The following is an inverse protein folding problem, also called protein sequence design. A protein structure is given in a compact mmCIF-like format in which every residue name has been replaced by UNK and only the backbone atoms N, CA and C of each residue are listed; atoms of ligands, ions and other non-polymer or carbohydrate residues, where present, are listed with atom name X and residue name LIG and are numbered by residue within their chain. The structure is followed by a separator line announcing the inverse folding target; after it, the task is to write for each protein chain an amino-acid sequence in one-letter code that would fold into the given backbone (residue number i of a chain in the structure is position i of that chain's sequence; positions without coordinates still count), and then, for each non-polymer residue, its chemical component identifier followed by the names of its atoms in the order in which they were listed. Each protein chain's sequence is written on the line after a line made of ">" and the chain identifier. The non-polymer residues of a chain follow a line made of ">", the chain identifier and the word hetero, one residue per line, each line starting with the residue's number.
data_IF_557148097064
#
_entry.id   IF_557148097064
#
_cell.length_a   1.000
_cell.length_b   1.000
_cell.length_c   1.000
_cell.angle_alpha   90.00
_cell.angle_beta   90.00
_cell.angle_gamma   90.00
#
_symmetry.space_group_name_H-M   'P 1'
#
loop_
_entity.id
_entity.type
_entity.pdbx_description
1 polymer ?
#
# COMPACT_ATOMS: atom_id res chain seq x y z
N UNK A 1 -20.41 6.37 -4.64
CA UNK A 1 -18.88 6.42 -4.79
C UNK A 1 -18.29 6.92 -5.89
N UNK A 2 -17.16 7.11 -6.37
CA UNK A 2 -16.74 7.40 -7.67
C UNK A 2 -16.31 6.45 -8.54
N UNK A 3 -16.03 5.76 -9.30
CA UNK A 3 -15.73 4.73 -10.03
C UNK A 3 -14.87 4.94 -11.33
N UNK A 4 -13.67 4.57 -11.22
CA UNK A 4 -13.12 4.43 -12.87
C UNK A 4 -12.33 3.32 -13.21
N UNK A 5 -12.29 3.27 -14.73
CA UNK A 5 -11.54 2.01 -15.21
C UNK A 5 -9.88 1.99 -14.62
N UNK A 6 -9.49 1.22 -14.17
CA UNK A 6 -7.78 1.20 -13.81
C UNK A 6 -6.85 0.19 -14.57
N UNK A 7 -5.79 0.55 -14.75
CA UNK A 7 -4.54 -0.60 -14.81
C UNK A 7 -4.18 -0.87 -13.10
N UNK A 8 -4.13 -1.77 -12.48
CA UNK A 8 -3.28 -2.34 -11.50
C UNK A 8 -2.61 -3.76 -11.56
N UNK A 9 -0.95 -2.96 -11.21
CA UNK A 9 -0.02 -4.45 -11.60
C UNK A 9 0.70 -4.75 -9.81
N UNK A 10 0.81 -6.04 -9.61
CA UNK A 10 1.38 -6.25 -7.98
C UNK A 10 2.57 -5.95 -9.01
N UNK A 11 3.57 -5.27 -7.89
CA UNK A 11 4.90 -5.26 -7.66
C UNK A 11 5.90 -5.90 -6.71
N UNK A 12 5.39 -5.97 -5.59
CA UNK A 12 5.95 -6.84 -4.29
C UNK A 12 5.96 -7.97 -5.68
N UNK A 13 7.52 -8.49 -5.17
CA UNK A 13 8.12 -9.81 -5.57
C UNK A 13 8.29 -10.11 -7.01
N UNK A 14 7.55 -8.85 -8.18
CA UNK A 14 8.31 -9.12 -9.23
C UNK A 14 8.87 -7.84 -10.15
N UNK A 15 9.79 -8.05 -11.04
CA UNK A 15 10.47 -7.37 -11.76
C UNK A 15 10.00 -6.51 -13.10
N UNK A 16 8.66 -6.20 -13.00
CA UNK A 16 8.14 -5.69 -14.04
C UNK A 16 6.80 -6.34 -15.21
N UNK A 17 6.94 -7.87 -13.89
CA UNK A 17 6.06 -9.04 -14.78
C UNK A 17 5.06 -9.69 -13.81
N UNK A 18 4.89 -9.27 -12.82
CA UNK A 18 3.83 -9.20 -11.78
C UNK A 18 2.38 -9.46 -12.44
N UNK A 19 1.39 -10.56 -11.84
CA UNK A 19 -0.10 -10.02 -12.36
C UNK A 19 -0.58 -8.38 -12.49
N UNK A 20 -0.83 -8.38 -13.60
CA UNK A 20 -1.91 -7.23 -13.50
C UNK A 20 -3.20 -7.27 -14.70
N UNK A 21 -3.84 -6.31 -13.99
CA UNK A 21 -5.51 -6.29 -13.94
C UNK A 21 -5.53 -4.75 -15.07
N UNK A 22 -7.14 -4.77 -15.74
CA UNK A 22 -7.67 -3.91 -16.31
C UNK A 22 -9.17 -3.97 -15.48
N UNK A 23 -9.93 -2.78 -14.76
CA UNK A 23 -10.74 -3.39 -14.05
C UNK A 23 -11.50 -2.38 -13.87
N UNK A 24 -12.92 -2.35 -13.41
CA UNK A 24 -13.27 -1.30 -12.70
C UNK A 24 -13.49 -0.79 -10.96
N UNK A 25 -12.54 0.29 -10.50
CA UNK A 25 -12.26 0.32 -9.58
C UNK A 25 -13.49 1.34 -8.93
N UNK A 26 -13.76 0.82 -7.63
CA UNK A 26 -14.32 1.92 -6.67
C UNK A 26 -13.42 2.68 -5.81
N UNK A 27 -13.69 4.24 -5.61
CA UNK A 27 -13.18 5.02 -4.21
C UNK A 27 -13.54 5.19 -3.20
N UNK A 28 -12.72 4.95 -1.99
CA UNK A 28 -13.69 5.75 -0.84
C UNK A 28 -14.17 6.91 -0.83
N UNK A 29 -14.87 7.41 -0.03
CA UNK A 29 -15.29 9.00 -0.15
C UNK A 29 -14.26 9.57 0.63
N UNK A 30 -13.07 9.88 0.72
CA UNK A 30 -11.90 10.69 0.82
C UNK A 30 -10.87 10.40 -0.47
N UNK A 31 -11.17 9.35 -1.04
CA UNK A 31 -10.71 9.26 -2.53
C UNK A 31 -9.22 8.39 -2.10
N UNK A 32 -9.42 8.47 -1.08
CA UNK A 32 -7.49 7.34 -0.42
C UNK A 32 -7.09 5.83 -0.73
N UNK A 33 -8.49 5.43 -1.21
CA UNK A 33 -8.37 3.90 -1.37
C UNK A 33 -9.47 4.04 -1.99
N UNK A 34 -8.97 2.61 -2.78
CA UNK A 34 -9.38 2.17 -4.06
C UNK A 34 -9.53 0.45 -3.58
N UNK A 35 -11.03 0.24 -4.45
CA UNK A 35 -11.21 -1.08 -3.99
C UNK A 35 -11.38 -1.80 -5.37
N UNK A 36 -11.07 -2.70 -5.48
CA UNK A 36 -11.17 -3.86 -6.29
C UNK A 36 -10.97 -5.47 -6.10
N UNK A 37 -11.75 -6.54 -7.02
CA UNK A 37 -11.59 -7.77 -6.50
C UNK A 37 -11.55 -8.25 -5.24
N UNK A 38 -12.43 -7.80 -4.53
CA UNK A 38 -12.58 -8.30 -3.24
C UNK A 38 -11.37 -7.78 -2.06
N UNK A 39 -10.75 -6.87 -2.89
CA UNK A 39 -9.14 -5.99 -2.18
C UNK A 39 -9.45 -4.51 -1.91
N UNK A 40 -8.84 -3.89 -1.03
CA UNK A 40 -8.62 -2.27 -0.89
C UNK A 40 -6.88 -2.34 -1.33
N UNK A 41 -6.81 -0.79 -1.70
CA UNK A 41 -5.48 -0.42 -2.18
C UNK A 41 -5.58 1.32 -1.44
N UNK A 42 -4.42 0.93 -0.80
CA UNK A 42 -4.17 2.64 0.25
C UNK A 42 -3.24 3.49 -0.93
N UNK A 43 -3.45 4.41 -0.74
CA UNK A 43 -2.14 5.21 -1.38
C UNK A 43 -0.94 5.44 -0.19
N UNK A 44 0.11 4.95 -1.10
CA UNK A 44 1.18 4.82 -0.44
C UNK A 44 1.79 6.60 -0.35
N UNK A 45 0.87 7.87 -1.00
CA UNK A 45 1.45 9.12 -0.88
C UNK A 45 2.89 9.51 -1.27
N UNK A 46 3.62 8.87 -2.41
CA UNK A 46 4.90 9.00 -2.47
C UNK A 46 5.81 8.25 -1.91
N UNK A 47 5.83 7.22 -0.65
CA UNK A 47 6.69 6.70 -0.14
C UNK A 47 6.94 5.20 -0.47
N UNK A 48 6.02 4.37 -1.41
CA UNK A 48 6.16 3.72 -2.35
C UNK A 48 7.76 3.50 -3.03
N UNK A 49 8.11 2.18 -2.77
CA UNK A 49 9.53 1.48 -3.51
C UNK A 49 9.37 1.50 -4.67
N UNK A 50 8.52 0.69 -5.32
CA UNK A 50 7.99 -0.34 -6.63
C UNK A 50 6.23 -0.11 -6.96
N UNK A 51 5.91 0.34 -6.03
CA UNK A 51 4.15 0.70 -6.32
C UNK A 51 3.78 2.10 -5.99
N UNK A 52 2.72 2.56 -6.48
CA UNK A 52 1.96 3.81 -5.55
C UNK A 52 0.98 3.93 -4.58
N UNK A 53 0.27 2.05 -4.62
CA UNK A 53 -0.47 1.52 -3.47
C UNK A 53 0.30 0.58 -2.55
N UNK A 54 -0.41 0.54 -1.75
CA UNK A 54 -0.33 -0.88 -0.92
C UNK A 54 -2.10 -1.47 -0.64
N UNK A 55 -1.50 -3.34 -0.30
CA UNK A 55 -3.06 -3.57 0.15
C UNK A 55 -2.57 -3.84 1.64
N UNK A 56 -3.68 -3.36 2.48
CA UNK A 56 -3.39 -3.44 3.96
C UNK A 56 -3.29 -4.81 4.40
N UNK A 57 -4.18 -5.45 3.78
CA UNK A 57 -4.01 -7.15 3.95
C UNK A 57 -2.58 -7.88 3.76
N UNK A 58 -1.59 -7.44 3.37
CA UNK A 58 -0.65 -8.49 2.96
C UNK A 58 0.71 -7.24 2.73
N UNK A 59 0.73 -5.87 2.87
CA UNK A 59 1.56 -4.95 2.62
C UNK A 59 2.53 -4.73 0.77
N UNK A 60 1.46 -5.99 0.32
CA UNK A 60 2.09 -5.96 -1.20
C UNK A 60 1.98 -4.51 -1.52
N UNK A 61 2.78 -4.16 -2.48
CA UNK A 61 2.94 -3.00 -3.35
C UNK A 61 1.94 -2.88 -4.58
N UNK A 62 1.97 -1.90 -5.21
CA UNK A 62 0.71 -2.49 -6.53
C UNK A 62 0.90 -1.01 -7.11
N UNK A 63 0.96 -0.65 -8.49
CA UNK A 63 1.15 0.10 -9.36
C UNK A 63 0.31 0.22 -10.16
N UNK A 64 -1.10 1.14 -9.70
CA UNK A 64 -2.52 1.67 -10.14
C UNK A 64 -2.40 3.20 -10.77
N UNK A 65 -2.79 3.08 -12.15
CA UNK A 65 -2.83 3.90 -13.09
C UNK A 65 -4.31 4.36 -13.91
N UNK A 66 -3.93 4.81 -14.30
CA UNK A 66 -5.44 5.41 -15.56
C UNK A 66 -5.04 4.11 -16.90
N UNK A 67 -6.10 3.65 -17.41
CA UNK A 67 -5.60 2.93 -18.62
C UNK A 67 -4.91 3.83 -20.20
N UNK A 68 -3.88 3.47 -20.79
CA UNK A 68 -3.82 4.06 -21.52
C UNK A 68 -4.32 3.62 -23.29
N UNK A 69 -4.60 4.50 -23.99
CA UNK A 69 -5.71 4.36 -25.12
C UNK A 69 -4.18 3.43 -26.38
N UNK A 70 -3.28 3.28 -26.39
CA UNK A 70 -2.37 2.49 -26.89
C UNK A 70 -1.80 1.56 -26.45
N UNK A 71 -2.35 0.86 -25.11
CA UNK A 71 -2.18 -0.68 -24.55
C UNK A 71 -0.97 -0.51 -24.58
N UNK A 72 -0.04 0.49 -23.79
CA UNK A 72 1.26 0.45 -23.14
C UNK A 72 1.18 0.96 -21.77
N UNK A 73 0.17 0.24 -21.22
CA UNK A 73 0.27 0.20 -19.46
C UNK A 73 1.40 -0.46 -19.02
N UNK A 74 1.71 -1.74 -19.49
CA UNK A 74 2.96 -2.37 -18.59
C UNK A 74 3.76 -1.86 -19.02
N UNK A 75 5.11 -2.13 -18.34
CA UNK A 75 6.41 -1.39 -18.45
C UNK A 75 6.78 -1.95 -19.76
N UNK A 76 7.88 -1.45 -20.33
CA UNK A 76 8.69 -1.46 -21.81
C UNK A 76 9.04 -2.89 -21.88
N UNK A 77 10.23 -3.61 -21.02
CA UNK A 77 10.35 -5.12 -20.38
C UNK A 77 9.51 -5.82 -19.65
N UNK A 78 8.66 -5.29 -19.30
CA UNK A 78 7.19 -6.61 -18.30
C UNK A 78 6.60 -7.38 -19.59
N UNK A 79 6.47 -8.48 -18.78
CA UNK A 79 6.00 -9.28 -19.57
C UNK A 79 4.78 -9.96 -18.49
N UNK A 80 3.85 -11.21 -19.54
CA UNK A 80 2.77 -11.73 -18.48
C UNK A 80 0.92 -10.93 -19.34
N UNK A 81 0.56 -11.70 -19.19
CA UNK A 81 -1.03 -11.28 -19.61
C UNK A 81 -1.49 -10.25 -18.83
N UNK A 82 -2.39 -9.58 -19.24
CA UNK A 82 -3.35 -8.41 -18.49
C UNK A 82 -4.64 -8.70 -18.60
N UNK A 83 -5.05 -8.84 -17.15
CA UNK A 83 -6.45 -9.74 -17.15
C UNK A 83 -7.49 -8.63 -17.36
N UNK A 84 -8.54 -8.60 -17.97
CA UNK A 84 -9.32 -7.53 -18.23
C UNK A 84 -10.83 -8.13 -17.51
N UNK A 85 -11.32 -7.69 -17.26
CA UNK A 85 -12.44 -7.45 -15.89
C UNK A 85 -14.00 -7.81 -16.98
N UNK A 86 -14.43 -8.76 -17.13
CA UNK A 86 -15.46 -9.10 -18.14
C UNK A 86 -16.32 -8.08 -18.47
N UNK A 87 -17.37 -7.71 -16.99
CA UNK A 87 -18.37 -6.44 -17.10
C UNK A 87 -17.80 -5.13 -18.13
N UNK A 88 -16.69 -4.88 -17.81
CA UNK A 88 -15.91 -3.56 -18.69
C UNK A 88 -15.97 -3.65 -19.99
N UNK A 89 -15.23 -5.14 -20.55
CA UNK A 89 -15.21 -5.27 -21.82
C UNK A 89 -15.63 -4.07 -22.95
N UNK A 90 -16.34 -4.26 -23.14
CA UNK A 90 -17.12 -2.96 -23.79
C UNK A 90 -17.13 -1.44 -23.75
N UNK A 91 -16.61 -1.22 -22.67
CA UNK A 91 -16.53 0.17 -22.21
C UNK A 91 -14.59 0.29 -23.00
N UNK A 92 -13.78 -0.67 -21.97
CA UNK A 92 -12.23 -1.00 -22.12
C UNK A 92 -12.30 -1.07 -23.57
N UNK A 93 -12.82 -1.46 -24.79
CA UNK A 93 -12.64 -1.42 -25.96
C UNK A 93 -12.56 -0.71 -26.71
N UNK A 94 -14.21 0.39 -26.25
CA UNK A 94 -13.81 1.90 -26.36
C UNK A 94 -12.95 2.54 -26.29
N UNK A 95 -11.94 2.68 -25.24
CA UNK A 95 -10.94 3.46 -24.86
C UNK A 95 -9.76 3.33 -25.78
N UNK A 96 -9.68 2.16 -25.89
CA UNK A 96 -8.42 1.51 -27.10
C UNK A 96 -8.64 1.53 -28.27
N UNK A 97 -9.83 2.06 -28.35
CA UNK A 97 -10.19 2.10 -29.80
C UNK A 97 -10.47 0.44 -30.74
N UNK A 98 -10.66 -0.91 -30.26
CA UNK A 98 -10.65 -2.15 -30.55
C UNK A 98 -11.71 -2.45 -31.22
N UNK A 99 -12.32 -3.67 -31.73
CA UNK A 99 -13.10 -4.54 -31.70
C UNK A 99 -13.43 -5.50 -31.04
N UNK A 100 -12.16 -5.75 -30.79
CA UNK A 100 -11.67 -7.33 -30.18
C UNK A 100 -10.67 -6.47 -29.04
N UNK A 101 -10.54 -7.61 -27.81
CA UNK A 101 -9.62 -7.97 -27.22
C UNK A 101 -8.37 -8.78 -28.03
N UNK A 102 -7.18 -8.36 -27.96
CA UNK A 102 -6.03 -8.97 -28.61
C UNK A 102 -5.75 -9.86 -27.12
N UNK A 103 -5.61 -11.28 -27.79
CA UNK A 103 -5.82 -12.69 -26.72
C UNK A 103 -4.18 -13.04 -26.57
N UNK A 104 -3.27 -12.27 -27.28
CA UNK A 104 -2.07 -12.77 -26.87
C UNK A 104 -1.63 -12.31 -25.83
N UNK A 105 -2.00 -10.60 -25.13
CA UNK A 105 -1.56 -9.79 -24.27
C UNK A 105 -2.75 -9.43 -23.41
N UNK A 106 -3.84 -10.16 -23.25
CA UNK A 106 -5.01 -9.75 -22.41
C UNK A 106 -6.18 -11.33 -22.69
N UNK A 107 -6.14 -11.08 -21.70
CA UNK A 107 -7.63 -12.78 -20.45
C UNK A 107 -8.59 -12.23 -20.28
N UNK A 108 -10.04 -12.54 -20.24
CA UNK A 108 -10.76 -11.96 -19.71
C UNK A 108 -11.07 -12.60 -18.31
N UNK A 109 -11.09 -12.09 -17.02
CA UNK A 109 -11.47 -12.76 -15.65
C UNK A 109 -12.97 -12.01 -14.72
N UNK A 110 -13.20 -12.69 -14.55
CA UNK A 110 -14.17 -12.29 -13.45
C UNK A 110 -13.35 -11.94 -11.82
N UNK A 111 -14.12 -11.06 -11.22
CA UNK A 111 -13.61 -10.28 -10.02
C UNK A 111 -14.76 -10.09 -9.21
N UNK A 112 -14.12 -10.13 -7.85
CA UNK A 112 -15.07 -10.28 -7.17
C UNK A 112 -15.42 -8.73 -6.31
N UNK A 113 -16.72 -8.73 -6.85
CA UNK A 113 -17.77 -6.94 -7.25
C UNK A 113 -17.86 -6.54 -5.64
N UNK A 114 -17.96 -7.33 -4.64
CA UNK A 114 -18.39 -7.07 -3.09
C UNK A 114 -16.85 -6.11 -2.33
N UNK A 115 -17.09 -5.35 -2.01
CA UNK A 115 -16.45 -4.27 -1.52
C UNK A 115 -16.22 -4.84 -0.01
N UNK A 116 -14.44 -4.75 0.65
CA UNK A 116 -14.59 -5.74 1.84
C UNK A 116 -14.16 -4.14 2.77
N UNK A 117 -15.22 -3.12 2.67
CA UNK A 117 -15.22 -2.19 3.59
C UNK A 117 -15.14 -2.34 5.32
N UNK A 118 -15.97 -3.05 5.69
CA UNK A 118 -15.98 -3.74 6.75
C UNK A 118 -14.48 -4.02 7.41
N UNK A 119 -14.64 -5.25 6.50
CA UNK A 119 -12.79 -6.17 7.02
C UNK A 119 -11.79 -5.11 7.14
N UNK A 120 -11.92 -4.17 6.37
CA UNK A 120 -10.61 -3.16 6.13
C UNK A 120 -10.89 -2.03 7.43
N UNK A 121 -11.85 -1.66 7.41
CA UNK A 121 -12.16 -0.75 8.52
C UNK A 121 -11.67 -1.56 9.92
N UNK A 122 -12.13 -2.55 9.86
CA UNK A 122 -11.64 -3.59 11.25
C UNK A 122 -9.78 -3.74 11.63
N UNK A 123 -9.19 -3.60 10.34
CA UNK A 123 -7.58 -3.84 9.95
C UNK A 123 -7.29 -2.63 10.63
N UNK A 124 -7.77 -1.52 9.76
CA UNK A 124 -7.54 0.33 10.27
C UNK A 124 -8.05 0.35 11.91
N UNK A 125 -8.51 -0.08 12.81
CA UNK A 125 -8.74 0.30 13.38
C UNK A 125 -7.87 -0.79 14.39
N UNK A 126 -7.68 -1.97 14.41
CA UNK A 126 -6.62 -3.05 15.42
C UNK A 126 -5.46 -2.12 15.04
N UNK A 127 -4.86 -1.29 13.77
CA UNK A 127 -3.72 -0.90 13.77
C UNK A 127 -3.58 0.50 14.58
N UNK A 128 -4.98 0.83 14.37
CA UNK A 128 -5.14 2.07 15.35
C UNK A 128 -5.09 1.77 17.11
N UNK A 129 -5.76 0.71 17.87
CA UNK A 129 -5.84 0.18 18.76
C UNK A 129 -4.44 -0.53 19.29
N UNK A 130 -3.41 -0.98 18.40
CA UNK A 130 -2.35 -1.51 18.66
C UNK A 130 -1.16 0.05 19.42
N UNK A 131 -1.71 1.18 18.48
CA UNK A 131 -0.90 2.56 19.34
C UNK A 131 -1.60 2.79 20.31
N UNK A 132 -1.76 2.12 21.54
CA UNK A 132 -2.31 2.42 22.56
C UNK A 132 -1.53 3.90 23.25
N UNK A 133 -0.57 4.38 22.94
CA UNK A 133 0.96 5.34 22.88
C UNK A 133 0.56 6.50 21.69
N UNK A 134 0.64 8.05 21.98
CA UNK A 134 0.34 8.65 21.82
C UNK A 134 1.46 9.00 20.19
N UNK A 135 1.43 9.28 18.99
CA UNK A 135 2.52 9.68 18.11
C UNK A 135 3.18 10.16 18.47
N UNK A 136 3.23 11.18 19.51
CA UNK A 136 3.76 12.61 19.82
C UNK A 136 4.32 12.30 20.99
N UNK A 137 5.04 10.90 21.46
CA UNK A 137 5.82 10.71 22.22
C UNK A 137 7.58 10.66 21.70
N UNK A 138 7.55 10.31 20.46
CA UNK A 138 8.95 10.68 20.36
C UNK A 138 9.27 11.96 20.14
N UNK A 139 8.92 13.10 20.61
CA UNK A 139 9.34 14.21 20.35
C UNK A 139 9.34 14.62 22.35
N UNK A 140 8.71 13.93 23.34
CA UNK A 140 8.83 14.06 24.40
C UNK A 140 10.44 13.71 24.40
N UNK A 141 10.41 14.48 26.03
CA UNK A 141 12.02 14.63 26.59
C UNK A 141 12.12 13.10 27.65
N UNK A 142 12.77 12.22 27.29
CA UNK A 142 12.69 10.96 28.48
C UNK A 142 12.21 11.08 30.04
N UNK A 143 12.35 12.27 30.51
CA UNK A 143 11.90 12.28 31.72
C UNK A 143 10.27 13.02 32.01
N UNK A 144 9.87 12.74 30.93
CA UNK A 144 8.35 13.32 30.32
C UNK A 144 7.47 12.43 29.85
N UNK A 145 8.21 10.99 29.62
CA UNK A 145 7.47 9.92 29.87
C UNK A 145 7.26 8.87 30.48
N UNK A 146 6.31 7.78 30.85
CA UNK A 146 6.46 6.87 31.90
C UNK A 146 7.16 6.06 31.41
N UNK A 147 7.47 5.10 31.88
CA UNK A 147 8.19 3.54 32.14
C UNK A 147 7.59 2.92 30.56
N UNK A 148 6.68 2.31 30.92
CA UNK A 148 5.52 2.08 29.30
C UNK A 148 5.57 2.99 28.12
N UNK A 149 5.52 4.01 28.13
CA UNK A 149 5.71 4.85 27.24
C UNK A 149 7.24 4.99 27.16
N UNK A 150 8.47 5.09 27.68
CA UNK A 150 9.59 4.52 27.23
C UNK A 150 10.20 3.46 27.07
N UNK A 151 9.25 2.01 26.86
CA UNK A 151 9.60 1.07 26.14
C UNK A 151 8.85 0.94 25.54
N UNK A 152 7.53 1.31 25.02
CA UNK A 152 6.76 1.40 23.67
C UNK A 152 7.64 2.28 22.59
N UNK A 153 8.14 2.99 23.30
CA UNK A 153 9.29 4.31 21.99
C UNK A 153 10.43 3.82 21.71
N UNK A 154 11.32 2.67 22.59
CA UNK A 154 12.40 1.81 22.28
C UNK A 154 11.97 0.51 21.25
N UNK A 155 11.14 -0.16 21.58
CA UNK A 155 10.69 -1.11 20.50
C UNK A 155 10.27 -0.61 19.55
N UNK A 156 9.90 0.79 18.84
CA UNK A 156 9.18 1.27 17.95
C UNK A 156 10.88 1.87 17.15
N UNK A 157 11.45 2.30 17.76
CA UNK A 157 12.39 2.84 17.84
C UNK A 157 14.14 1.70 17.28
N UNK A 158 14.16 0.53 17.46
CA UNK A 158 14.71 -0.46 17.54
C UNK A 158 14.25 -1.09 16.03
N UNK A 159 12.93 -1.42 15.88
CA UNK A 159 12.25 -1.45 14.34
C UNK A 159 12.83 -0.74 13.31
N UNK A 160 12.36 0.58 13.85
CA UNK A 160 12.95 1.70 12.76
C UNK A 160 14.42 1.25 12.17
N UNK A 161 15.34 1.58 13.16
CA UNK A 161 16.62 0.93 13.38
C UNK A 161 17.08 -0.43 12.47
N UNK A 162 16.10 -1.33 12.31
CA UNK A 162 16.76 -2.43 11.38
C UNK A 162 16.09 -1.88 10.09
N UNK A 163 14.93 -1.58 9.66
CA UNK A 163 13.64 -1.22 8.29
C UNK A 163 14.86 0.42 7.64
N UNK A 164 15.17 0.95 8.70
CA UNK A 164 15.54 2.23 7.62
C UNK A 164 17.35 2.25 6.88
N UNK A 165 16.60 2.91 5.56
CA UNK A 165 17.80 2.30 4.35
C UNK A 165 19.26 3.23 4.87
N UNK A 166 18.69 4.43 5.17
CA UNK A 166 19.68 5.42 5.19
C UNK A 166 20.61 5.33 6.64
N UNK A 167 22.12 5.38 6.53
CA UNK A 167 22.60 5.45 7.69
C UNK A 167 22.67 6.72 8.62
N UNK A 168 21.83 7.37 8.14
CA UNK A 168 22.20 8.72 8.96
C UNK A 168 20.61 8.90 10.02
N UNK A 169 19.72 8.38 9.21
CA UNK A 169 18.52 7.74 9.93
C UNK A 169 18.83 6.91 11.47
N UNK A 170 19.35 5.91 10.59
CA UNK A 170 19.40 4.94 11.71
C UNK A 170 20.47 4.98 12.63
N UNK A 171 21.69 5.49 12.56
CA UNK A 171 22.39 6.49 13.86
C UNK A 171 21.48 7.47 14.58
N UNK A 172 20.24 8.30 14.03
CA UNK A 172 19.85 8.93 14.86
C UNK A 172 18.91 8.20 15.60
N UNK A 173 18.69 7.34 15.27
CA UNK A 173 17.25 5.94 16.05
C UNK A 173 18.12 5.55 17.30
N UNK A 174 18.96 4.98 17.07
CA UNK A 174 20.15 4.00 17.46
C UNK A 174 20.02 5.45 19.09
N UNK A 175 21.01 6.56 18.72
CA UNK A 175 21.08 7.61 19.74
C UNK A 175 19.84 7.91 20.63
N UNK A 176 18.59 7.90 20.24
CA UNK A 176 17.87 8.32 20.76
C UNK A 176 16.94 7.18 21.53
N UNK A 177 17.21 5.99 21.11
CA UNK A 177 17.03 4.75 21.66
C UNK A 177 18.27 4.37 22.75
N UNK A 178 19.17 4.67 22.68
CA UNK A 178 20.39 4.67 23.72
C UNK A 178 19.72 5.64 25.04
N UNK A 179 19.32 7.04 24.64
CA UNK A 179 19.05 7.94 25.66
C UNK A 179 17.74 7.30 26.45
N UNK A 180 16.83 6.76 26.03
CA UNK A 180 15.87 6.30 26.68
C UNK A 180 16.11 4.79 27.28
N UNK A 181 16.50 4.30 26.95
CA UNK A 181 17.30 3.00 27.58
C UNK A 181 18.20 3.31 29.15
N UNK A 182 18.84 4.51 28.32
CA UNK A 182 19.89 5.05 29.74
C UNK A 182 18.75 5.68 31.28
N UNK A 183 17.46 6.37 30.63
CA UNK A 183 16.68 6.90 31.26
C UNK A 183 15.73 5.99 31.99
N UNK A 184 15.59 4.74 31.67
CA UNK A 184 14.68 3.13 32.21
C UNK A 184 15.85 2.99 33.11
N UNK A 185 16.80 2.85 32.88
CA UNK A 185 17.76 2.20 33.60
C UNK A 185 18.16 2.93 35.03
N UNK A 186 17.77 4.23 35.00
CA UNK A 186 18.11 5.54 36.03
C UNK A 186 16.60 5.16 37.30
N UNK A 187 15.77 4.32 36.13
CA UNK A 187 13.87 4.83 37.34
C UNK A 187 14.33 3.38 38.09
N UNK A 188 15.22 1.85 37.50
CA UNK A 188 15.08 1.05 38.72
C UNK A 188 16.27 1.14 39.77
#
# INVERSE_FOLDING_TARGET
>A
MRTEIKYIELKSGFSGNGPAWIGLVSFSKSGKTIYFDGKAFQSLDGTGISGNFFDPETDDEYWISGVKKDMTDRHKFGGGKVFVEKRILSDYLQIISKSELPKSDYELTEVETEKPIERINELENEKAEINEFDTDLHFKKPNELTDEEIEFVISELAEDEKNVQFNKARRSYKKKRLELEAELEKRK
#
